data_IF_160850155385
#
_entry.id   IF_160850155385
#
_cell.length_a   1.000
_cell.length_b   1.000
_cell.length_c   1.000
_cell.angle_alpha   90.00
_cell.angle_beta   90.00
_cell.angle_gamma   90.00
#
_symmetry.space_group_name_H-M   'P 1'
#
loop_
_entity.id
_entity.type
_entity.pdbx_description
1 polymer ?
#
# COMPACT_ATOMS: atom_id res chain seq x y z
N UNK A 1 -25.37 16.25 -12.98
CA UNK A 1 -24.17 15.67 -13.81
C UNK A 1 -23.54 14.50 -13.10
N UNK A 2 -24.05 13.82 -12.68
CA UNK A 2 -22.91 12.64 -11.23
C UNK A 2 -21.91 12.47 -12.29
N UNK A 3 -21.14 12.54 -11.89
CA UNK A 3 -20.09 11.98 -12.49
C UNK A 3 -19.72 10.34 -12.05
N UNK A 4 -19.94 9.34 -12.68
CA UNK A 4 -19.63 8.10 -12.18
C UNK A 4 -18.23 8.29 -11.77
N UNK A 5 -17.79 7.68 -10.72
CA UNK A 5 -16.49 7.80 -10.29
C UNK A 5 -15.71 6.28 -11.26
N UNK A 6 -15.40 6.17 -12.12
CA UNK A 6 -15.03 5.31 -12.90
C UNK A 6 -13.53 4.51 -12.30
N UNK A 7 -13.62 4.27 -11.38
CA UNK A 7 -11.95 3.45 -10.81
C UNK A 7 -11.45 2.87 -12.06
N UNK A 8 -10.41 3.43 -11.96
CA UNK A 8 -9.59 2.88 -13.04
C UNK A 8 -8.36 1.93 -12.89
N UNK A 9 -8.46 0.41 -13.77
CA UNK A 9 -7.65 -0.31 -12.73
C UNK A 9 -6.25 -0.60 -13.63
N UNK A 10 -5.24 -0.61 -12.96
CA UNK A 10 -4.04 -0.69 -13.75
C UNK A 10 -3.29 -1.98 -13.44
N UNK A 11 -2.70 -2.57 -14.13
CA UNK A 11 -2.43 -3.85 -14.02
C UNK A 11 -0.77 -3.26 -13.81
N UNK A 12 -0.45 -3.96 -12.43
CA UNK A 12 1.04 -3.37 -11.97
C UNK A 12 2.15 -4.75 -12.06
N UNK A 13 1.69 -5.97 -11.62
CA UNK A 13 2.69 -6.65 -11.46
C UNK A 13 1.90 -8.49 -11.52
N UNK A 14 2.56 -9.66 -11.91
CA UNK A 14 2.27 -10.73 -11.32
C UNK A 14 2.44 -11.00 -10.14
N UNK A 15 1.06 -11.54 -9.58
CA UNK A 15 1.21 -12.44 -7.99
C UNK A 15 2.76 -12.62 -7.13
N UNK A 16 2.93 -13.25 -7.91
CA UNK A 16 4.32 -14.26 -7.63
C UNK A 16 5.89 -13.43 -8.01
N UNK A 17 5.31 -12.20 -8.28
CA UNK A 17 6.30 -11.88 -8.27
C UNK A 17 6.16 -10.70 -6.96
N UNK A 18 5.91 -10.38 -6.39
CA UNK A 18 5.44 -10.19 -4.92
C UNK A 18 6.02 -11.01 -4.34
N UNK A 19 7.41 -10.71 -3.44
CA UNK A 19 7.76 -11.21 -2.44
C UNK A 19 7.21 -10.91 -1.18
N UNK A 20 6.26 -12.22 -0.57
CA UNK A 20 5.68 -11.96 0.93
C UNK A 20 6.61 -11.22 1.69
N UNK A 21 6.13 -10.27 2.84
CA UNK A 21 6.32 -9.39 3.61
C UNK A 21 7.31 -8.66 2.77
N UNK A 22 7.97 -8.29 1.49
CA UNK A 22 8.31 -7.20 0.98
C UNK A 22 7.67 -6.43 0.20
N UNK A 23 7.86 -4.85 0.44
CA UNK A 23 7.41 -3.66 -0.57
C UNK A 23 7.67 -3.70 -1.89
N UNK A 24 6.92 -3.61 -2.34
CA UNK A 24 7.42 -3.03 -3.78
C UNK A 24 6.54 -1.67 -4.18
N UNK A 25 7.54 -0.82 -4.86
CA UNK A 25 6.87 0.54 -5.57
C UNK A 25 6.23 0.20 -7.16
N UNK A 26 5.02 0.76 -7.20
CA UNK A 26 4.32 0.80 -8.84
C UNK A 26 3.99 2.35 -8.65
N UNK A 27 4.21 1.97 -9.90
CA UNK A 27 3.20 3.55 -10.31
C UNK A 27 1.70 3.70 -11.13
N UNK A 28 0.90 3.96 -10.59
CA UNK A 28 -0.55 3.97 -11.18
C UNK A 28 -0.53 5.06 -11.10
N UNK A 29 -0.65 5.76 -12.89
CA UNK A 29 -1.10 7.19 -13.44
C UNK A 29 0.21 7.89 -12.59
N UNK A 30 0.31 8.90 -12.00
CA UNK A 30 1.26 9.69 -11.53
C UNK A 30 1.64 9.49 -10.32
N UNK A 31 0.64 8.60 -9.48
CA UNK A 31 1.13 8.74 -8.16
C UNK A 31 1.64 6.90 -8.11
N UNK A 32 2.84 7.35 -7.26
CA UNK A 32 3.74 6.24 -6.56
C UNK A 32 3.10 5.21 -5.43
N UNK A 33 2.68 3.98 -5.43
CA UNK A 33 1.82 3.12 -4.66
C UNK A 33 3.08 1.99 -4.08
N UNK A 34 2.65 2.20 -2.66
CA UNK A 34 3.56 0.83 -1.83
C UNK A 34 2.74 -0.30 -2.12
N UNK A 35 3.05 -1.38 -2.69
CA UNK A 35 2.10 -2.58 -2.64
C UNK A 35 3.14 -3.71 -1.45
N UNK A 36 2.07 -4.59 -0.65
CA UNK A 36 2.70 -5.43 0.35
C UNK A 36 1.64 -6.88 -0.21
N UNK A 37 2.32 -7.89 -0.42
CA UNK A 37 1.88 -9.18 -0.35
C UNK A 37 2.08 -9.40 1.40
N UNK A 38 1.43 -9.93 2.37
CA UNK A 38 1.34 -10.08 3.46
C UNK A 38 1.77 -11.68 3.91
N UNK A 39 2.05 -12.40 4.84
CA UNK A 39 1.95 -13.92 4.54
C UNK A 39 1.13 -14.53 4.42
N UNK A 40 0.09 -14.33 4.73
CA UNK A 40 -1.68 -14.78 4.75
C UNK A 40 -1.72 -15.05 3.38
N UNK A 41 -0.98 -14.13 2.53
CA UNK A 41 -1.09 -13.98 1.00
C UNK A 41 -2.08 -12.99 0.28
N UNK A 42 -2.51 -11.98 1.16
CA UNK A 42 -3.39 -10.76 0.91
C UNK A 42 -2.32 -9.88 0.86
N UNK A 43 -3.06 -8.80 -0.32
CA UNK A 43 -2.43 -7.85 -0.72
C UNK A 43 -3.13 -6.58 -0.92
N UNK A 44 -2.07 -5.43 -0.14
CA UNK A 44 -2.48 -4.28 0.01
C UNK A 44 -1.59 -3.04 -0.63
N UNK A 45 -1.95 -2.31 -0.59
CA UNK A 45 -1.93 -1.36 -1.54
C UNK A 45 -1.56 0.16 -0.80
N UNK A 46 -1.13 1.29 -0.51
CA UNK A 46 -0.69 2.28 -0.04
C UNK A 46 0.06 3.59 -0.63
N UNK A 47 -0.06 4.39 -0.43
CA UNK A 47 0.52 6.04 -0.51
C UNK A 47 2.41 5.21 -0.55
N UNK A 48 2.74 5.33 -1.42
CA UNK A 48 4.61 4.69 -1.41
C UNK A 48 4.92 6.76 -0.59
N UNK A 49 4.14 7.55 -0.14
CA UNK A 49 5.14 8.59 0.41
C UNK A 49 4.60 8.91 1.46
N UNK A 50 5.79 8.49 2.45
CA UNK A 50 5.95 9.05 3.61
C UNK A 50 4.99 10.35 4.20
N UNK A 51 3.93 10.41 5.05
CA UNK A 51 3.35 11.63 5.24
C UNK A 51 4.29 12.91 6.42
N UNK A 52 5.53 12.16 7.30
CA UNK A 52 6.36 12.96 7.62
C UNK A 52 7.64 13.80 7.45
N UNK A 53 7.97 12.33 6.54
CA UNK A 53 9.42 13.01 5.86
C UNK A 53 9.00 13.38 4.39
N UNK A 54 7.97 13.24 3.53
CA UNK A 54 7.51 13.54 2.49
C UNK A 54 7.99 12.92 1.42
N UNK A 55 9.27 11.73 1.49
CA UNK A 55 9.58 10.61 1.06
C UNK A 55 8.97 9.66 0.33
N UNK A 56 9.03 9.15 -0.77
CA UNK A 56 8.80 7.93 -1.58
C UNK A 56 9.18 6.57 -1.05
N UNK A 57 8.86 6.19 0.07
CA UNK A 57 9.92 4.88 0.64
C UNK A 57 9.26 4.47 1.29
N UNK A 58 7.41 4.07 1.41
CA UNK A 58 6.85 3.34 2.31
C UNK A 58 7.11 1.91 2.13
N UNK A 59 6.89 1.58 0.44
CA UNK A 59 7.72 0.70 0.15
C UNK A 59 8.91 -0.49 0.85
N UNK A 60 9.60 0.21 1.20
CA UNK A 60 11.13 -0.22 1.75
C UNK A 60 10.91 -0.30 3.47
N UNK A 61 9.75 -0.10 3.74
CA UNK A 61 9.32 0.02 5.20
C UNK A 61 9.43 -1.83 5.38
N UNK A 62 9.36 -2.12 7.22
CA UNK A 62 9.65 -3.49 7.18
C UNK A 62 8.15 -3.78 8.07
N UNK A 63 7.60 -4.77 7.39
CA UNK A 63 6.05 -5.45 7.20
C UNK A 63 6.33 -6.52 8.94
N UNK A 64 5.20 -6.62 9.10
CA UNK A 64 5.32 -6.58 10.99
C UNK A 64 3.45 -6.44 11.09
N UNK A 65 3.35 -6.84 12.15
CA UNK A 65 2.11 -7.20 13.16
C UNK A 65 1.73 -6.00 14.29
N UNK A 66 1.27 -5.39 14.40
CA UNK A 66 0.66 -5.13 16.55
C UNK A 66 -1.01 -5.87 16.79
N UNK A 67 -0.50 -7.02 17.11
CA UNK A 67 -1.74 -7.77 17.43
C UNK A 67 -2.18 -8.45 16.18
N UNK A 68 -3.30 -8.22 15.63
CA UNK A 68 -4.09 -8.80 14.92
C UNK A 68 -4.05 -7.59 13.47
N UNK A 69 -3.45 -6.72 13.68
CA UNK A 69 -3.14 -5.37 12.57
C UNK A 69 -2.20 -5.83 11.83
N UNK A 70 -1.91 -5.95 10.20
CA UNK A 70 -1.27 -5.91 9.30
C UNK A 70 -0.10 -4.45 9.27
N UNK A 71 0.71 -4.45 9.11
CA UNK A 71 1.43 -3.22 9.77
C UNK A 71 2.80 -2.93 8.89
N UNK A 72 3.20 -1.93 8.18
CA UNK A 72 4.33 -1.22 7.99
C UNK A 72 4.88 -0.21 8.72
N UNK A 73 6.21 -0.03 9.14
CA UNK A 73 6.73 0.19 9.72
C UNK A 73 7.87 1.40 8.57
N UNK A 74 7.71 2.17 8.02
CA UNK A 74 8.14 3.45 7.54
C UNK A 74 9.86 3.27 7.85
N UNK A 75 10.65 3.56 7.00
CA UNK A 75 12.31 3.47 6.64
C UNK A 75 12.40 4.78 7.61
N UNK A 76 12.02 5.78 7.57
CA UNK A 76 12.75 6.83 7.92
C UNK A 76 12.57 7.61 9.56
N UNK A 77 11.01 7.40 10.19
CA UNK A 77 11.49 7.54 11.84
C UNK A 77 10.64 6.67 12.75
N UNK A 78 10.03 5.43 11.44
CA UNK A 78 9.58 4.20 12.13
C UNK A 78 8.50 4.39 12.29
N UNK A 79 7.40 5.10 11.60
CA UNK A 79 5.65 5.11 12.25
C UNK A 79 5.55 3.72 11.59
N UNK A 80 4.29 3.42 12.33
CA UNK A 80 4.05 2.48 12.26
C UNK A 80 2.71 2.52 11.48
N UNK A 81 2.50 1.59 10.38
CA UNK A 81 0.75 2.31 9.69
C UNK A 81 0.22 1.03 9.37
N UNK A 82 -1.01 1.02 9.86
CA UNK A 82 -2.20 -0.22 9.18
C UNK A 82 -1.75 -0.36 7.94
N UNK A 83 -1.93 -1.30 7.39
CA UNK A 83 -1.73 -2.00 5.97
C UNK A 83 -3.05 -2.07 5.21
N UNK A 84 -4.39 -2.06 6.37
CA UNK A 84 -5.53 -2.01 5.55
C UNK A 84 -6.36 -0.40 5.81
N UNK A 85 -5.79 0.11 6.41
CA UNK A 85 -6.61 1.58 6.81
C UNK A 85 -5.56 2.83 6.29
N UNK A 86 -4.25 2.24 6.26
CA UNK A 86 -3.59 3.04 6.15
C UNK A 86 -3.53 4.65 7.43
N UNK A 87 -3.74 4.14 8.66
CA UNK A 87 -3.71 4.97 9.55
C UNK A 87 -2.25 4.76 10.40
N UNK A 88 -1.33 5.87 11.08
CA UNK A 88 -0.66 6.29 11.65
C UNK A 88 -0.86 5.28 13.34
N UNK A 89 -0.55 4.40 13.49
CA UNK A 89 -0.75 3.50 14.68
C UNK A 89 -0.12 4.20 15.98
N UNK A 90 0.90 4.82 15.47
CA UNK A 90 1.59 5.82 16.74
C UNK A 90 0.95 7.46 17.02
N UNK A 91 0.38 7.85 15.58
CA UNK A 91 -0.14 9.42 15.52
C UNK A 91 -1.28 9.31 14.74
N UNK A 92 -2.67 8.27 15.50
CA UNK A 92 -3.94 7.89 14.99
C UNK A 92 -4.70 9.57 13.70
N UNK A 93 -4.38 10.36 14.39
CA UNK A 93 -4.43 11.57 13.39
C UNK A 93 -3.82 12.09 11.86
N UNK A 94 -2.58 11.04 11.83
CA UNK A 94 -2.25 10.61 10.53
C UNK A 94 -2.39 9.65 9.42
N UNK A 95 -2.50 9.54 8.17
CA UNK A 95 -2.68 8.48 7.75
C UNK A 95 -2.30 8.71 6.29
N UNK A 96 -2.06 7.89 5.51
CA UNK A 96 -1.37 7.41 4.32
C UNK A 96 -2.77 6.84 3.62
N UNK A 97 -3.20 7.52 2.41
CA UNK A 97 -3.96 6.67 1.11
C UNK A 97 -3.64 5.63 1.16
N UNK A 98 -5.27 4.66 1.09
CA UNK A 98 -5.29 3.59 0.90
C UNK A 98 -5.50 3.13 -0.73
N UNK A 99 -5.28 2.33 -1.57
CA UNK A 99 -6.03 2.37 -2.96
C UNK A 99 -6.58 0.91 -3.11
N UNK A 100 -7.95 0.83 -3.74
CA UNK A 100 -8.03 -0.40 -4.36
C UNK A 100 -7.21 -1.32 -4.58
N UNK A 101 -6.98 -2.27 -4.57
CA UNK A 101 -6.17 -3.94 -4.78
C UNK A 101 -7.42 -4.86 -4.92
N UNK A 102 -6.90 -5.42 -6.25
CA UNK A 102 -7.59 -7.06 -6.40
C UNK A 102 -6.25 -7.85 -7.29
N UNK A 103 -5.99 -9.27 -7.51
CA UNK A 103 -5.97 -10.26 -8.33
C UNK A 103 -6.73 -10.78 -9.16
N UNK A 104 -6.43 -10.33 -10.70
CA UNK A 104 -7.41 -10.88 -11.20
C UNK A 104 -6.06 -11.96 -12.00
N UNK A 105 -6.84 -13.40 -12.70
CA UNK A 105 -6.32 -14.29 -13.21
C UNK A 105 -3.92 -14.20 -12.97
N UNK A 106 -3.60 -13.79 -11.86
CA UNK A 106 -2.59 -13.63 -10.94
C UNK A 106 -1.66 -12.65 -11.49
N UNK A 107 -2.45 -11.92 -11.93
CA UNK A 107 -1.78 -9.71 -12.12
C UNK A 107 -2.51 -9.12 -10.89
N UNK A 108 -1.60 -8.69 -10.46
CA UNK A 108 -2.32 -7.97 -9.41
C UNK A 108 -2.50 -6.21 -10.17
N UNK A 109 -3.52 -5.62 -9.70
CA UNK A 109 -4.37 -4.69 -10.42
C UNK A 109 -4.67 -3.42 -8.87
N UNK A 110 -4.33 -2.35 -9.55
CA UNK A 110 -4.91 -1.16 -8.48
C UNK A 110 -5.01 -0.05 -9.17
N UNK A 111 -6.56 0.18 -8.22
CA UNK A 111 -7.30 1.06 -8.71
C UNK A 111 -6.23 2.66 -8.56
N UNK A 112 -7.36 3.72 -9.18
CA UNK A 112 -7.00 4.72 -9.38
C UNK A 112 -7.44 5.61 -8.05
N UNK A 113 -7.05 6.50 -7.28
CA UNK A 113 -7.39 7.09 -6.14
C UNK A 113 -8.59 7.75 -6.26
#
# INVERSE_FOLDING_TARGET
>A
MTMLDVRTWTAVCRYDLLQPERGAAALVGDVQVALFRTHDGAVHALSNRDPFSGAQVLSRGIVGTRGDVPTVASPMHKQVFDLRTGVCLDEPDTAVAVFGVRVRDGVVEVSSP
#
